data_IF_302247541115
#
_entry.id   IF_302247541115
#
_cell.length_a   1.000
_cell.length_b   1.000
_cell.length_c   1.000
_cell.angle_alpha   90.00
_cell.angle_beta   90.00
_cell.angle_gamma   90.00
#
_symmetry.space_group_name_H-M   'P 1'
#
loop_
_entity.id
_entity.type
_entity.pdbx_description
1 polymer ?
#
# COMPACT_ATOMS: atom_id res chain seq x y z
N UNK A 1 -15.79 17.53 -21.59
CA UNK A 1 -15.58 15.67 -21.23
C UNK A 1 -15.26 16.10 -19.64
N UNK A 2 -16.28 16.07 -18.57
CA UNK A 2 -16.17 16.12 -17.71
C UNK A 2 -15.77 14.55 -16.58
N UNK A 3 -14.72 14.93 -16.78
CA UNK A 3 -13.54 13.64 -16.11
C UNK A 3 -13.84 13.99 -14.68
N UNK A 4 -14.49 14.06 -13.95
CA UNK A 4 -14.97 13.95 -12.37
C UNK A 4 -14.81 12.38 -11.86
N UNK A 5 -13.34 12.21 -11.95
CA UNK A 5 -13.00 10.72 -11.89
C UNK A 5 -11.60 10.47 -10.91
N UNK A 6 -11.22 11.93 -10.40
CA UNK A 6 -9.37 12.06 -10.26
C UNK A 6 -9.04 12.07 -8.71
N UNK A 7 -9.74 11.28 -7.86
CA UNK A 7 -8.62 11.06 -6.65
C UNK A 7 -8.56 9.75 -6.36
N UNK A 8 -9.90 8.92 -6.82
CA UNK A 8 -9.53 7.53 -6.33
C UNK A 8 -8.70 6.15 -7.05
N UNK A 9 -8.45 6.53 -8.10
CA UNK A 9 -7.75 5.91 -9.22
C UNK A 9 -6.18 6.08 -8.97
N UNK A 10 -5.80 7.21 -8.58
CA UNK A 10 -4.52 7.71 -8.58
C UNK A 10 -3.78 7.00 -7.11
N UNK A 11 -4.83 7.18 -5.69
CA UNK A 11 -4.28 6.90 -5.23
C UNK A 11 -3.65 5.12 -4.69
N UNK A 12 -4.71 4.31 -4.96
CA UNK A 12 -4.17 3.00 -5.40
C UNK A 12 -3.09 3.05 -6.53
N UNK A 13 -3.05 3.16 -7.56
CA UNK A 13 -1.59 3.39 -8.49
C UNK A 13 -0.49 3.61 -7.58
N UNK A 14 -0.40 4.66 -6.68
CA UNK A 14 0.63 5.73 -6.13
C UNK A 14 1.03 4.36 -5.07
N UNK A 15 -0.15 3.39 -4.33
CA UNK A 15 0.12 2.65 -3.24
C UNK A 15 0.73 1.31 -3.74
N UNK A 16 0.40 1.28 -4.80
CA UNK A 16 1.28 -0.02 -5.84
C UNK A 16 2.44 0.18 -6.40
N UNK A 17 2.76 1.71 -6.56
CA UNK A 17 4.14 1.70 -6.99
C UNK A 17 5.28 1.94 -5.79
N UNK A 18 4.44 2.47 -4.61
CA UNK A 18 5.40 2.38 -3.13
C UNK A 18 5.81 0.95 -3.20
N UNK A 19 4.89 -0.09 -3.15
CA UNK A 19 4.64 -1.32 -2.66
C UNK A 19 6.12 -2.22 -3.54
N UNK A 20 5.95 -1.22 -4.78
CA UNK A 20 6.64 -1.97 -6.12
C UNK A 20 8.13 -1.67 -5.96
N UNK A 21 8.23 -0.22 -5.19
CA UNK A 21 9.59 0.14 -5.38
C UNK A 21 10.39 -0.81 -3.91
N UNK A 22 9.74 -1.20 -2.56
CA UNK A 22 10.16 -1.80 -1.39
C UNK A 22 10.14 -3.11 -1.36
N UNK A 23 9.04 -3.61 -2.47
CA UNK A 23 9.51 -5.37 -2.57
C UNK A 23 10.50 -5.31 -3.48
N UNK A 24 10.91 -4.06 -4.70
CA UNK A 24 11.72 -4.39 -5.41
C UNK A 24 11.12 -5.38 -7.09
N UNK A 25 9.73 -5.33 -6.82
CA UNK A 25 9.12 -6.21 -7.66
C UNK A 25 8.17 -5.77 -7.83
N UNK A 26 7.32 -5.75 -9.81
CA UNK A 26 6.80 -5.03 -10.18
C UNK A 26 5.34 -6.23 -9.86
N UNK A 27 5.56 -7.53 -9.62
CA UNK A 27 4.53 -8.31 -9.50
C UNK A 27 3.55 -7.74 -8.72
N UNK A 28 3.55 -7.36 -7.51
CA UNK A 28 2.36 -6.34 -6.91
C UNK A 28 1.66 -5.33 -7.35
N UNK A 29 1.90 -4.98 -8.55
CA UNK A 29 0.94 -4.22 -9.32
C UNK A 29 0.19 -5.11 -9.92
N UNK A 30 0.38 -6.46 -10.67
CA UNK A 30 -0.17 -7.21 -11.15
C UNK A 30 -0.90 -8.05 -10.87
N UNK A 31 -0.67 -8.73 -9.75
CA UNK A 31 -1.19 -9.58 -8.60
C UNK A 31 -1.50 -9.03 -7.27
N UNK A 32 -2.49 -8.61 -7.11
CA UNK A 32 -2.71 -7.91 -5.59
C UNK A 32 -3.57 -8.70 -4.84
N UNK A 33 -3.16 -10.40 -5.02
CA UNK A 33 -3.30 -11.13 -3.81
C UNK A 33 -2.34 -11.90 -3.56
N UNK A 34 -1.41 -11.61 -3.91
CA UNK A 34 0.04 -12.01 -3.70
C UNK A 34 0.20 -11.95 -2.46
N UNK A 35 0.45 -12.99 -1.45
CA UNK A 35 1.17 -12.92 -0.32
C UNK A 35 2.92 -12.28 -0.47
N UNK A 36 2.70 -11.01 0.56
CA UNK A 36 4.53 -10.65 0.24
C UNK A 36 5.12 -11.18 1.28
N UNK A 37 4.68 -11.63 2.52
CA UNK A 37 5.26 -12.28 3.37
C UNK A 37 5.90 -13.60 3.24
N UNK A 38 5.34 -14.44 2.27
CA UNK A 38 5.13 -15.72 2.18
C UNK A 38 6.18 -15.79 1.09
N UNK A 39 6.14 -15.00 -0.04
CA UNK A 39 6.75 -14.18 -1.13
C UNK A 39 8.35 -13.77 -0.62
N UNK A 40 8.25 -13.05 0.39
CA UNK A 40 9.61 -12.94 1.09
C UNK A 40 9.98 -11.49 0.76
N UNK A 41 8.54 -10.60 -0.14
CA UNK A 41 8.78 -9.47 -0.57
C UNK A 41 8.46 -8.00 0.74
N UNK A 42 7.59 -8.39 1.50
CA UNK A 42 7.70 -7.90 2.71
C UNK A 42 8.32 -8.30 4.01
N UNK A 43 8.61 -7.71 4.75
CA UNK A 43 9.44 -7.80 5.77
C UNK A 43 9.56 -6.99 7.23
N UNK A 44 9.82 -6.97 8.65
CA UNK A 44 9.79 -5.77 9.27
C UNK A 44 10.27 -4.46 9.03
N UNK A 45 11.27 -4.55 8.37
CA UNK A 45 11.99 -2.87 8.03
C UNK A 45 11.51 -2.69 6.78
N UNK A 46 10.96 -3.31 5.55
CA UNK A 46 10.21 -3.06 4.60
C UNK A 46 8.81 -2.64 5.08
N UNK A 47 8.30 -3.27 5.36
CA UNK A 47 6.77 -2.54 6.39
C UNK A 47 6.90 -1.40 6.76
N UNK A 48 8.34 -1.17 7.74
CA UNK A 48 8.23 0.56 8.22
C UNK A 48 8.89 1.48 7.17
N UNK A 49 9.41 1.09 6.18
CA UNK A 49 9.82 2.28 4.97
C UNK A 49 8.23 2.55 4.08
N UNK A 50 7.84 1.18 3.93
CA UNK A 50 6.21 1.34 3.62
C UNK A 50 5.43 2.15 4.16
N UNK A 51 5.28 2.25 5.48
CA UNK A 51 4.83 3.38 6.88
C UNK A 51 5.35 4.44 6.28
N UNK A 52 6.34 4.86 6.38
CA UNK A 52 6.88 6.54 5.99
C UNK A 52 7.00 6.52 4.42
N UNK A 53 6.67 5.98 3.68
CA UNK A 53 6.47 6.48 1.97
C UNK A 53 5.30 6.48 2.18
N UNK A 54 4.32 6.26 2.91
CA UNK A 54 2.44 6.29 2.90
C UNK A 54 2.66 7.86 3.22
N UNK A 55 3.45 8.41 4.61
CA UNK A 55 3.07 9.72 5.17
C UNK A 55 3.51 10.42 4.16
N UNK A 56 4.87 10.32 3.74
CA UNK A 56 5.56 11.11 2.70
C UNK A 56 4.85 11.51 1.55
N UNK A 57 4.29 10.63 0.53
CA UNK A 57 4.20 10.68 -0.92
C UNK A 57 2.54 10.72 -0.35
N UNK A 58 1.79 10.30 0.26
CA UNK A 58 0.07 10.87 0.45
C UNK A 58 -0.58 11.77 1.65
N UNK A 59 0.59 11.85 2.75
CA UNK A 59 0.16 12.07 4.14
C UNK A 59 -0.51 10.86 4.81
N UNK A 60 -0.40 10.18 4.74
CA UNK A 60 -1.37 8.65 5.14
C UNK A 60 -0.29 8.05 6.36
N UNK A 61 -0.34 8.79 7.83
CA UNK A 61 0.08 8.19 8.89
C UNK A 61 -0.67 7.30 9.96
N UNK A 62 0.57 6.03 9.40
CA UNK A 62 0.05 4.74 10.29
C UNK A 62 1.36 4.31 11.37
N UNK A 63 0.51 4.24 12.59
CA UNK A 63 1.64 4.15 13.66
C UNK A 63 1.82 2.16 13.69
N UNK A 64 2.98 1.97 13.69
CA UNK A 64 3.15 0.15 13.74
C UNK A 64 2.41 -0.74 14.17
N UNK A 65 2.39 -0.31 15.55
CA UNK A 65 1.15 -1.20 16.81
C UNK A 65 0.11 -0.86 15.88
N UNK A 66 -0.64 0.30 14.73
CA UNK A 66 -2.05 -0.08 14.70
C UNK A 66 -2.64 -0.60 13.29
N UNK A 67 -1.10 -1.08 12.61
CA UNK A 67 -1.50 -2.89 11.55
C UNK A 67 -0.69 -3.80 12.20
N UNK A 68 -1.90 -4.65 11.37
CA UNK A 68 -1.34 -5.80 11.79
C UNK A 68 -0.50 -6.62 10.50
N UNK A 69 0.19 -7.85 10.37
CA UNK A 69 0.38 -8.60 9.42
C UNK A 69 -0.45 -8.88 8.73
N UNK A 70 -1.92 -9.34 8.68
CA UNK A 70 -3.03 -9.64 7.96
C UNK A 70 -3.27 -8.57 7.39
N UNK A 71 -3.40 -7.63 7.70
CA UNK A 71 -4.15 -6.07 7.17
C UNK A 71 -3.58 -5.61 5.76
N UNK A 72 -1.90 -5.93 5.76
CA UNK A 72 -0.92 -5.46 5.13
C UNK A 72 0.16 -7.10 4.03
N UNK A 73 -0.68 -7.73 4.04
CA UNK A 73 -0.43 -9.47 3.84
C UNK A 73 -0.66 -9.22 2.16
N UNK A 74 -1.21 -8.53 1.42
CA UNK A 74 -1.38 -9.04 -0.31
C UNK A 74 -1.61 -7.03 -0.11
N UNK A 75 -1.50 -6.80 -0.80
CA UNK A 75 -1.44 -5.10 -2.12
C UNK A 75 -3.04 -5.08 -2.03
N UNK A 76 -3.88 -5.66 -2.33
CA UNK A 76 -5.34 -5.68 -2.26
C UNK A 76 -6.05 -5.49 -0.50
N UNK A 77 -5.18 -5.97 0.37
CA UNK A 77 -5.44 -5.96 2.02
C UNK A 77 -5.24 -4.55 2.17
N UNK A 78 -3.74 -4.27 1.75
CA UNK A 78 -3.28 -2.74 2.07
C UNK A 78 -3.88 -1.31 1.14
N UNK A 79 -4.34 -1.68 0.42
CA UNK A 79 -5.15 -0.80 -0.74
C UNK A 79 -6.41 -0.16 0.14
N UNK A 80 -7.31 -1.38 1.05
CA UNK A 80 -8.67 -1.51 1.43
C UNK A 80 -8.44 -0.78 2.98
N UNK A 81 -6.86 -1.06 3.72
CA UNK A 81 -6.92 -0.55 4.99
C UNK A 81 -6.32 1.56 4.50
N UNK A 82 -5.70 1.31 3.49
CA UNK A 82 -5.67 2.62 3.61
C UNK A 82 -6.85 3.78 3.05
N UNK A 83 -7.51 3.21 2.41
CA UNK A 83 -8.94 4.10 1.64
C UNK A 83 -9.80 4.23 2.81
N UNK A 84 -9.83 3.07 3.57
CA UNK A 84 -10.66 3.54 4.87
C UNK A 84 -10.49 4.12 5.32
N UNK A 85 -8.55 4.54 5.50
CA UNK A 85 -8.41 5.85 6.24
C UNK A 85 -8.76 7.51 5.64
N UNK A 86 -8.30 7.02 4.20
CA UNK A 86 -8.28 9.04 3.03
C UNK A 86 -9.46 9.01 3.73
N UNK A 87 -11.05 8.18 3.72
CA UNK A 87 -12.30 8.72 3.86
C UNK A 87 -12.65 9.73 4.99
N UNK A 88 -12.09 10.55 5.61
CA UNK A 88 -11.86 11.08 6.41
C UNK A 88 -12.22 13.14 5.99
#
# INVERSE_FOLDING_TARGET
>A
MNENKGTSDTQAAQILKILAEICEDDSVMTDRKVDLFKENLLDSLSVTELLVELDDQLGIYISPAEIEREQIRTPELLLQFVEARSKR
#
